data_IF_931995460601
#
_entry.id   IF_931995460601
#
_cell.length_a   1.000
_cell.length_b   1.000
_cell.length_c   1.000
_cell.angle_alpha   90.00
_cell.angle_beta   90.00
_cell.angle_gamma   90.00
#
_symmetry.space_group_name_H-M   'P 1'
#
loop_
_entity.id
_entity.type
_entity.pdbx_description
1 polymer ?
#
# COMPACT_ATOMS: atom_id res chain seq x y z
N UNK A 1 4.61 -24.77 -9.13
CA UNK A 1 4.67 -23.46 -9.54
C UNK A 1 5.56 -22.90 -8.28
N UNK A 2 6.49 -21.69 -9.25
CA UNK A 2 7.72 -21.15 -8.10
C UNK A 2 6.33 -19.48 -8.08
N UNK A 3 7.10 -18.94 -7.36
CA UNK A 3 6.44 -17.40 -6.88
C UNK A 3 7.74 -17.05 -7.16
N UNK A 4 7.96 -15.75 -7.65
CA UNK A 4 9.08 -14.81 -7.56
C UNK A 4 8.40 -13.48 -7.09
N UNK A 5 8.90 -12.90 -5.82
CA UNK A 5 8.87 -11.40 -5.34
C UNK A 5 9.24 -10.49 -6.34
N UNK A 6 8.45 -9.29 -7.29
CA UNK A 6 8.57 -8.44 -7.92
C UNK A 6 8.55 -7.36 -7.64
N UNK A 7 7.66 -6.88 -6.83
CA UNK A 7 7.74 -5.37 -6.06
C UNK A 7 6.69 -5.65 -5.19
N UNK A 8 6.91 -4.80 -4.11
CA UNK A 8 5.88 -3.97 -3.37
C UNK A 8 5.50 -2.65 -2.81
N UNK A 9 4.42 -2.46 -2.30
CA UNK A 9 4.23 -0.72 -1.92
C UNK A 9 4.04 -1.25 -0.61
N UNK A 10 3.87 -0.68 0.58
CA UNK A 10 3.18 -0.11 2.10
C UNK A 10 2.51 1.80 2.15
N UNK A 11 1.31 1.21 2.66
CA UNK A 11 0.78 2.10 3.42
C UNK A 11 0.02 2.12 5.29
N UNK A 12 0.16 3.20 5.90
CA UNK A 12 -0.17 3.13 7.22
C UNK A 12 -1.61 3.31 6.96
N UNK A 13 -2.64 2.63 7.02
CA UNK A 13 -3.77 3.23 6.94
C UNK A 13 -4.07 4.41 7.18
N UNK A 14 -3.80 4.97 8.59
CA UNK A 14 -3.64 6.75 9.25
C UNK A 14 -3.26 7.20 8.27
N UNK A 15 -2.29 7.33 7.46
CA UNK A 15 -1.99 8.21 6.49
C UNK A 15 -2.85 7.79 4.93
N UNK A 16 -4.21 7.21 4.99
CA UNK A 16 -4.63 7.07 3.63
C UNK A 16 -5.02 8.28 2.85
N UNK A 17 -5.13 9.49 3.48
CA UNK A 17 -5.61 11.16 2.58
C UNK A 17 -4.19 10.49 1.84
N UNK A 18 -4.66 11.37 0.32
CA UNK A 18 -3.92 11.96 -0.65
C UNK A 18 -3.49 13.08 -0.33
N UNK A 19 -2.16 13.74 -0.74
CA UNK A 19 -1.90 14.83 -0.40
C UNK A 19 -0.98 15.57 -1.51
N UNK A 20 -0.70 16.93 -1.31
CA UNK A 20 0.09 17.68 -2.38
C UNK A 20 1.36 16.64 -2.30
N UNK A 21 2.33 16.65 -3.55
CA UNK A 21 3.54 15.98 -3.50
C UNK A 21 3.97 17.48 -3.36
N UNK A 22 4.08 18.13 -3.13
CA UNK A 22 4.61 20.06 -3.03
C UNK A 22 5.22 19.42 -1.37
N UNK A 23 4.37 19.30 -0.44
CA UNK A 23 4.86 18.89 0.61
C UNK A 23 6.14 18.26 0.87
N UNK A 24 6.13 17.52 0.03
CA UNK A 24 7.48 16.21 0.51
C UNK A 24 8.35 16.98 -0.40
N UNK A 25 8.72 17.54 -1.38
CA UNK A 25 9.67 18.09 -2.30
C UNK A 25 10.20 19.19 -2.08
N UNK A 26 9.00 20.64 -0.92
CA UNK A 26 9.06 21.54 -1.05
C UNK A 26 8.82 22.54 -1.90
N UNK A 27 8.45 21.80 -3.35
CA UNK A 27 7.73 22.55 -4.55
C UNK A 27 9.31 22.70 -5.18
N UNK A 28 10.28 22.23 -5.25
CA UNK A 28 12.04 21.89 -5.19
C UNK A 28 12.08 20.94 -6.81
N UNK A 29 11.07 20.48 -7.40
CA UNK A 29 10.97 19.46 -8.06
C UNK A 29 9.63 18.79 -8.41
N UNK A 30 9.05 19.16 -9.56
CA UNK A 30 8.13 18.40 -10.29
C UNK A 30 8.06 17.35 -9.91
N UNK A 31 7.37 16.20 -9.48
CA UNK A 31 7.20 15.35 -9.28
C UNK A 31 6.55 14.28 -10.62
N UNK A 32 7.12 13.18 -11.10
CA UNK A 32 6.51 12.46 -12.36
C UNK A 32 6.87 11.66 -12.12
N UNK A 33 5.96 10.12 -12.64
CA UNK A 33 4.42 10.34 -12.82
C UNK A 33 3.48 11.08 -11.77
N UNK A 34 2.26 10.83 -12.35
CA UNK A 34 1.21 11.19 -10.85
C UNK A 34 1.45 9.82 -10.32
N UNK A 35 1.44 10.09 -9.03
CA UNK A 35 1.55 8.89 -7.79
C UNK A 35 0.63 9.40 -6.97
N UNK A 36 0.24 8.06 -5.76
CA UNK A 36 -0.62 8.59 -4.40
C UNK A 36 0.60 8.80 -3.48
N UNK A 37 0.27 10.49 -3.21
CA UNK A 37 1.19 11.15 -2.40
C UNK A 37 0.81 11.09 -1.31
N UNK A 38 0.96 10.35 -0.32
CA UNK A 38 0.84 10.61 1.43
C UNK A 38 1.22 11.67 2.11
N UNK A 39 0.66 12.41 3.15
CA UNK A 39 1.06 12.48 4.40
C UNK A 39 2.54 11.91 5.13
N UNK A 40 2.95 12.99 5.99
CA UNK A 40 4.32 11.73 6.33
C UNK A 40 4.32 12.64 8.17
N UNK A 41 3.51 13.87 8.19
CA UNK A 41 3.62 14.94 9.45
C UNK A 41 2.34 13.96 10.31
N UNK A 42 2.90 14.44 11.60
CA UNK A 42 1.93 13.76 13.27
C UNK A 42 0.73 14.32 12.81
N UNK A 43 0.14 15.69 12.14
CA UNK A 43 -0.92 15.96 12.09
C UNK A 43 -1.64 15.42 10.68
N UNK A 44 -0.96 15.23 9.73
CA UNK A 44 -1.53 14.18 8.60
C UNK A 44 -2.28 12.81 8.88
N UNK A 45 -1.84 12.12 10.35
CA UNK A 45 -2.41 10.86 10.71
C UNK A 45 -3.43 11.21 11.18
N UNK A 46 -4.74 9.92 10.78
CA UNK A 46 -5.97 10.16 10.77
C UNK A 46 -5.96 8.85 11.93
N UNK A 47 -5.90 8.65 13.41
CA UNK A 47 -5.80 7.71 14.15
C UNK A 47 -7.45 6.95 14.49
N UNK A 48 -8.48 7.56 13.74
CA UNK A 48 -10.46 6.83 13.32
C UNK A 48 -10.03 6.65 11.80
N UNK A 49 -9.11 5.92 11.43
CA UNK A 49 -9.67 6.27 9.82
C UNK A 49 -10.45 4.63 9.54
N UNK A 50 -10.50 3.69 10.81
CA UNK A 50 -11.25 2.62 10.47
C UNK A 50 -12.27 2.40 11.50
N UNK A 51 -13.06 3.76 12.35
CA UNK A 51 -13.49 4.04 13.43
C UNK A 51 -14.72 3.99 12.83
N UNK A 52 -16.03 3.61 13.08
CA UNK A 52 -17.71 3.45 12.73
C UNK A 52 -18.11 2.37 12.16
N UNK A 53 -17.07 1.04 11.36
CA UNK A 53 -16.96 0.45 10.59
C UNK A 53 -16.40 1.14 9.16
N UNK A 54 -16.02 2.51 9.43
CA UNK A 54 -15.46 2.99 8.09
C UNK A 54 -14.51 2.07 6.86
N UNK A 55 -14.80 2.13 5.51
CA UNK A 55 -14.50 1.85 4.22
C UNK A 55 -13.33 2.79 3.79
N UNK A 56 -12.43 2.44 3.73
CA UNK A 56 -11.61 3.36 3.23
C UNK A 56 -10.68 3.33 2.07
N UNK A 57 -10.33 3.88 0.46
CA UNK A 57 -9.68 3.06 -0.22
C UNK A 57 -8.15 3.95 -0.35
N UNK A 58 -7.82 2.96 -0.04
CA UNK A 58 -6.15 2.93 0.33
C UNK A 58 -5.91 2.68 -1.35
N UNK A 59 -4.90 3.58 -1.60
CA UNK A 59 -4.04 3.72 -2.71
C UNK A 59 -2.50 3.32 -2.59
N UNK A 60 -1.77 2.54 -3.28
CA UNK A 60 -0.23 2.46 -2.71
C UNK A 60 0.24 2.61 -4.01
N UNK A 61 1.47 3.18 -4.16
CA UNK A 61 2.31 3.43 -5.22
C UNK A 61 3.03 2.14 -4.80
N UNK A 62 3.71 0.75 -5.73
CA UNK A 62 4.65 0.36 -5.91
C UNK A 62 5.71 0.33 -6.36
N UNK A 63 6.89 -0.22 -5.99
CA UNK A 63 8.00 0.26 -6.05
C UNK A 63 8.06 0.22 -7.37
N UNK A 64 8.77 1.25 -8.52
CA UNK A 64 8.89 0.46 -9.86
C UNK A 64 9.91 -0.77 -10.11
N UNK A 65 9.62 -0.97 -11.14
CA UNK A 65 10.12 -2.25 -11.38
C UNK A 65 10.12 -2.58 -13.92
N UNK A 66 10.82 -3.49 -13.69
CA UNK A 66 10.68 -4.23 -14.89
C UNK A 66 10.73 -5.64 -15.19
N UNK A 67 9.41 -6.46 -15.49
CA UNK A 67 9.66 -7.18 -15.69
C UNK A 67 8.78 -8.17 -16.87
N UNK A 68 8.97 -9.09 -17.42
CA UNK A 68 8.65 -9.88 -18.67
C UNK A 68 7.68 -11.24 -17.77
N UNK A 69 6.23 -10.87 -18.62
CA UNK A 69 5.57 -11.93 -18.03
C UNK A 69 4.99 -13.02 -19.44
N UNK A 70 6.26 -14.14 -19.28
CA UNK A 70 6.20 -14.67 -20.27
C UNK A 70 4.44 -15.69 -20.16
N UNK A 71 4.24 -16.10 -21.69
CA UNK A 71 3.10 -16.87 -22.21
C UNK A 71 3.44 -18.03 -21.04
N UNK A 72 1.70 -17.77 -20.28
CA UNK A 72 2.00 -19.57 -19.18
C UNK A 72 1.82 -18.89 -18.03
N UNK A 73 2.23 -17.68 -16.94
CA UNK A 73 3.11 -16.88 -16.04
C UNK A 73 1.79 -16.28 -15.74
N UNK A 74 1.35 -15.69 -14.34
CA UNK A 74 0.13 -15.27 -13.95
C UNK A 74 0.61 -14.60 -12.66
N UNK A 75 -0.19 -13.03 -12.75
CA UNK A 75 0.15 -12.13 -11.92
C UNK A 75 -0.55 -12.45 -10.30
N UNK A 76 0.52 -12.30 -9.57
CA UNK A 76 -0.55 -13.14 -8.14
C UNK A 76 -0.02 -11.74 -7.26
N UNK A 77 -1.12 -10.54 -6.49
CA UNK A 77 -0.97 -10.01 -5.44
C UNK A 77 -1.25 -10.77 -4.26
N UNK A 78 -0.60 -10.30 -3.34
CA UNK A 78 -0.31 -10.51 -2.22
C UNK A 78 -1.03 -9.21 -1.15
N UNK A 79 -1.75 -9.47 -0.42
CA UNK A 79 -2.08 -8.42 0.67
C UNK A 79 -1.49 -9.28 2.41
N UNK A 80 -0.85 -8.19 2.91
CA UNK A 80 -0.96 -8.68 4.01
C UNK A 80 -1.16 -7.42 4.94
N UNK A 81 -1.19 -7.94 6.12
CA UNK A 81 -1.22 -6.89 7.60
C UNK A 81 0.54 -5.97 7.97
N UNK A 82 0.88 -6.65 8.10
CA UNK A 82 2.57 -6.60 8.51
C UNK A 82 3.27 -7.30 7.88
N UNK A 83 4.72 -6.76 7.17
CA UNK A 83 6.00 -7.34 6.82
C UNK A 83 7.02 -7.04 8.47
N UNK A 84 6.97 -8.04 8.92
CA UNK A 84 7.57 -8.07 10.43
C UNK A 84 9.20 -8.38 9.88
N UNK A 85 10.13 -8.15 10.50
CA UNK A 85 11.74 -7.46 10.35
C UNK A 85 11.70 -6.42 9.08
N UNK A 86 10.65 -6.16 7.94
CA UNK A 86 11.07 -4.62 7.03
C UNK A 86 10.36 -4.11 7.81
N UNK A 87 8.95 -4.08 7.99
CA UNK A 87 8.62 -2.67 9.00
C UNK A 87 8.60 -2.56 10.34
N UNK A 88 8.14 -1.44 10.69
CA UNK A 88 7.69 -1.29 11.92
C UNK A 88 5.99 -1.56 12.26
N UNK A 89 6.05 -2.70 13.19
CA UNK A 89 4.61 -3.06 13.21
C UNK A 89 4.00 -1.94 13.93
N UNK A 90 2.62 -2.56 13.73
CA UNK A 90 1.50 -0.96 13.92
C UNK A 90 1.88 -0.79 16.03
N UNK A 91 1.79 0.37 15.96
CA UNK A 91 2.24 0.70 17.56
C UNK A 91 1.36 0.51 18.48
N UNK A 92 0.08 0.52 18.35
CA UNK A 92 -1.16 0.10 18.77
C UNK A 92 -1.54 -0.91 19.23
N UNK A 93 -1.48 -1.62 17.97
CA UNK A 93 -1.79 -3.01 18.00
C UNK A 93 -0.78 -4.23 18.52
N UNK A 94 0.63 -3.28 18.83
CA UNK A 94 1.64 -4.54 18.57
C UNK A 94 2.70 -3.31 19.58
N UNK A 95 2.47 -3.31 20.85
CA UNK A 95 3.28 -2.46 21.33
C UNK A 95 4.11 -3.34 22.18
N UNK A 96 4.54 -4.21 22.02
CA UNK A 96 5.56 -5.63 22.64
C UNK A 96 6.46 -5.66 21.43
N UNK A 97 6.43 -5.13 20.47
CA UNK A 97 7.01 -5.46 18.95
C UNK A 97 7.88 -6.69 18.46
N UNK A 98 6.76 -7.79 19.60
CA UNK A 98 6.73 -9.31 18.93
C UNK A 98 5.38 -9.59 18.29
N UNK A 99 5.85 -10.36 17.11
CA UNK A 99 4.69 -10.61 16.18
C UNK A 99 3.85 -11.60 16.85
N UNK A 100 4.18 -12.65 17.55
CA UNK A 100 3.42 -13.30 18.23
C UNK A 100 2.19 -13.10 19.13
N UNK A 101 2.37 -11.71 19.83
CA UNK A 101 2.10 -11.17 20.76
C UNK A 101 1.31 -9.89 20.13
N UNK A 102 1.35 -9.75 19.09
CA UNK A 102 0.09 -8.75 18.31
C UNK A 102 -1.07 -8.83 18.58
N UNK A 103 -2.22 -8.17 18.98
CA UNK A 103 -3.47 -8.70 18.13
C UNK A 103 -3.84 -8.62 16.97
N UNK A 104 -4.66 -9.73 17.15
CA UNK A 104 -5.11 -10.29 15.56
C UNK A 104 -6.03 -9.32 14.81
N UNK A 105 -5.66 -8.94 13.56
CA UNK A 105 -5.96 -8.15 12.80
C UNK A 105 -6.33 -9.01 11.64
N UNK A 106 -7.95 -8.73 11.19
CA UNK A 106 -8.94 -9.32 10.89
C UNK A 106 -8.73 -8.38 9.18
N UNK A 107 -8.46 -8.42 7.97
CA UNK A 107 -8.61 -7.55 6.98
C UNK A 107 -9.85 -7.85 5.62
N UNK A 108 -10.12 -6.80 5.72
CA UNK A 108 -11.66 -7.11 5.05
C UNK A 108 -11.17 -6.34 3.47
N UNK A 109 -11.49 -6.96 2.44
CA UNK A 109 -11.20 -6.35 1.33
C UNK A 109 -12.11 -6.22 0.27
N UNK A 110 -12.97 -5.51 0.10
CA UNK A 110 -14.00 -5.23 -1.19
C UNK A 110 -13.92 -5.10 -2.32
N UNK A 111 -14.59 -6.12 -3.00
CA UNK A 111 -14.43 -5.73 -4.72
C UNK A 111 -15.51 -6.00 -5.50
N UNK A 112 -15.83 -5.69 -6.39
CA UNK A 112 -17.07 -5.68 -7.44
C UNK A 112 -17.55 -4.04 -7.60
N UNK A 113 -18.63 -4.00 -8.82
CA UNK A 113 -19.25 -2.91 -8.90
C UNK A 113 -18.89 -1.68 -8.35
N UNK A 114 -19.54 -2.05 -7.15
CA UNK A 114 -19.61 -0.99 -6.05
C UNK A 114 -18.24 0.09 -5.47
N UNK A 115 -17.56 -1.32 -5.35
CA UNK A 115 -15.69 -0.93 -4.66
C UNK A 115 -14.72 -1.75 -5.44
N UNK A 116 -14.48 -0.50 -6.50
CA UNK A 116 -13.57 -1.54 -7.97
C UNK A 116 -12.32 -1.50 -7.47
N UNK A 117 -11.49 -2.08 -6.10
CA UNK A 117 -10.09 -2.58 -6.01
C UNK A 117 -9.69 -3.34 -7.05
N UNK A 118 -8.56 -2.80 -7.29
CA UNK A 118 -7.84 -3.57 -8.83
C UNK A 118 -5.87 -2.76 -8.36
N UNK A 119 -5.73 -3.31 -9.34
CA UNK A 119 -3.92 -3.49 -9.70
C UNK A 119 -3.95 -2.13 -11.02
N UNK A 120 -3.18 -1.42 -11.07
CA UNK A 120 -2.78 -0.43 -12.35
C UNK A 120 -1.37 -1.19 -12.90
N UNK A 121 -1.46 -1.42 -13.92
CA UNK A 121 0.25 -2.02 -14.58
C UNK A 121 0.53 -0.88 -15.58
N UNK A 122 1.56 -0.43 -16.22
CA UNK A 122 1.78 -0.17 -17.07
C UNK A 122 2.34 -0.92 -18.16
N UNK A 123 1.68 -1.24 -18.88
CA UNK A 123 2.20 -2.64 -20.00
C UNK A 123 2.55 -2.56 -20.94
N UNK A 124 3.85 -2.65 -21.21
CA UNK A 124 4.52 -2.24 -22.53
C UNK A 124 4.59 -3.63 -22.82
N UNK A 125 3.57 -4.06 -24.76
CA UNK A 125 3.40 -4.44 -25.56
C UNK A 125 4.89 -5.28 -26.07
N UNK A 126 4.84 -6.17 -26.11
CA UNK A 126 6.54 -6.99 -26.52
C UNK A 126 6.34 -6.90 -28.25
N UNK A 127 7.22 -6.19 -28.66
CA UNK A 127 6.92 -6.36 -29.90
C UNK A 127 7.48 -7.62 -30.61
#
# INVERSE_FOLDING_TARGET
GTVHYITEGQLRAGFHRMEDPTLQTRGLRPVRPELPWHGFRAEDYDANAFADDQVLNLRFDLQPTSWVFSKGHRIRISIAGADAGNFELHPDLCATGNPEQCLATTLTIHRGAARQSRIELPVIPLS
#
